data_IF_353219774757
#
_entry.id   IF_353219774757
#
_cell.length_a   1.000
_cell.length_b   1.000
_cell.length_c   1.000
_cell.angle_alpha   90.00
_cell.angle_beta   90.00
_cell.angle_gamma   90.00
#
_symmetry.space_group_name_H-M   'P 1'
#
loop_
_entity.id
_entity.type
_entity.pdbx_description
1 polymer ?
#
# COMPACT_ATOMS: atom_id res chain seq x y z
N UNK A 1 10.02 -4.15 -0.86
CA UNK A 1 9.21 -3.57 -1.73
C UNK A 1 7.93 -3.42 -0.51
N UNK A 2 7.22 -2.41 -0.45
CA UNK A 2 5.21 -2.46 -0.31
C UNK A 2 4.53 -2.61 -0.55
N UNK A 3 3.42 -3.37 -0.46
CA UNK A 3 1.95 -3.83 -0.94
C UNK A 3 1.26 -3.60 -0.40
N UNK A 4 0.02 -3.72 -1.21
CA UNK A 4 -1.25 -3.50 -0.65
C UNK A 4 -1.85 -4.73 -1.17
N UNK A 5 -3.04 -4.73 -0.03
CA UNK A 5 -3.34 -6.20 -0.11
C UNK A 5 -4.62 -6.19 -0.34
N UNK A 6 -5.35 -5.06 -1.54
CA UNK A 6 -6.83 -4.38 -1.36
C UNK A 6 -7.67 -5.53 -2.05
N UNK A 7 -6.82 -6.44 -3.11
CA UNK A 7 -7.69 -7.23 -3.64
C UNK A 7 -7.74 -8.43 -2.87
N UNK A 8 -7.39 -8.91 -1.83
CA UNK A 8 -7.32 -10.21 -0.89
C UNK A 8 -8.88 -9.51 -0.08
N UNK A 9 -8.92 -8.75 0.38
CA UNK A 9 -9.40 -8.34 1.04
C UNK A 9 -11.07 -7.69 1.21
N UNK A 10 -10.97 -6.78 -0.26
CA UNK A 10 -12.50 -7.49 -1.06
C UNK A 10 -12.91 -9.03 -1.48
N UNK A 11 -11.69 -9.89 -1.76
CA UNK A 11 -12.30 -11.14 -1.84
C UNK A 11 -12.96 -11.75 -0.87
N UNK A 12 -12.11 -11.35 0.82
CA UNK A 12 -12.75 -12.38 1.99
C UNK A 12 -14.22 -12.03 2.15
N UNK A 13 -13.80 -10.39 1.76
CA UNK A 13 -15.46 -9.44 2.19
C UNK A 13 -16.17 -10.02 1.15
N UNK A 14 -16.60 -10.29 0.09
CA UNK A 14 -17.16 -10.52 -0.85
C UNK A 14 -17.92 -9.52 -1.92
N UNK A 15 -16.74 -8.02 -1.75
CA UNK A 15 -17.09 -6.34 -2.25
C UNK A 15 -16.37 -6.60 -3.36
N UNK A 16 -17.03 -5.58 -3.95
CA UNK A 16 -16.48 -5.35 -5.41
C UNK A 16 -15.80 -3.80 -5.51
N UNK A 17 -14.98 -3.95 -6.22
CA UNK A 17 -13.93 -2.13 -6.31
C UNK A 17 -15.29 -1.16 -6.62
N UNK A 18 -16.46 -1.22 -7.34
CA UNK A 18 -17.51 -0.62 -7.33
C UNK A 18 -18.24 -0.01 -6.05
N UNK A 19 -18.51 -1.28 -4.82
CA UNK A 19 -18.65 -1.33 -3.85
C UNK A 19 -17.62 0.06 -2.98
N UNK A 20 -16.46 -0.67 -2.92
CA UNK A 20 -15.54 0.03 -2.13
C UNK A 20 -15.70 1.75 -2.41
N UNK A 21 -15.71 1.81 -4.20
CA UNK A 21 -15.37 2.98 -4.19
C UNK A 21 -16.72 3.81 -4.21
N UNK A 22 -17.89 3.46 -4.20
CA UNK A 22 -19.36 3.85 -3.66
C UNK A 22 -18.99 4.24 -2.17
N UNK A 23 -18.79 3.68 -1.44
CA UNK A 23 -18.47 3.83 0.27
C UNK A 23 -17.57 4.80 0.21
N UNK A 24 -16.57 4.98 0.29
CA UNK A 24 -15.04 5.62 0.33
C UNK A 24 -15.07 6.86 -0.44
N UNK A 25 -16.03 7.10 -1.07
CA UNK A 25 -16.45 8.26 -2.44
C UNK A 25 -14.72 8.74 -3.38
N UNK A 26 -14.03 7.60 -3.17
CA UNK A 26 -12.88 7.59 -3.62
C UNK A 26 -12.91 7.10 -5.11
N UNK A 27 -12.10 7.87 -6.11
CA UNK A 27 -12.51 7.77 -7.30
C UNK A 27 -12.23 6.20 -8.01
N UNK A 28 -13.25 5.60 -8.28
CA UNK A 28 -13.24 4.67 -9.60
C UNK A 28 -11.40 3.76 -9.83
N UNK A 29 -11.08 4.90 -10.48
CA UNK A 29 -9.40 4.55 -10.91
C UNK A 29 -8.55 4.70 -10.30
N UNK A 30 -8.50 5.30 -8.79
CA UNK A 30 -7.89 5.34 -7.94
C UNK A 30 -8.24 3.89 -6.49
N UNK A 31 -9.18 3.39 -6.67
CA UNK A 31 -9.65 1.61 -6.17
C UNK A 31 -8.62 0.69 -7.29
N UNK A 32 -8.82 1.56 -8.51
CA UNK A 32 -8.62 0.31 -9.66
C UNK A 32 -6.73 0.18 -9.41
N UNK A 33 -6.02 1.10 -8.76
CA UNK A 33 -4.95 1.10 -9.08
C UNK A 33 -4.30 0.71 -7.66
N UNK A 34 -5.06 0.79 -7.11
CA UNK A 34 -5.03 -0.03 -5.27
C UNK A 34 -4.97 -0.86 -5.28
N UNK A 35 -5.91 -1.79 -6.16
CA UNK A 35 -6.62 -3.07 -6.84
C UNK A 35 -5.28 -3.68 -7.02
N UNK A 36 -4.67 -3.57 -7.89
CA UNK A 36 -3.78 -3.95 -8.85
C UNK A 36 -2.08 -3.37 -8.48
N UNK A 37 -2.09 -3.02 -7.30
CA UNK A 37 -0.59 -2.60 -6.88
C UNK A 37 -0.22 -1.80 -7.74
N UNK A 38 -0.38 -0.76 -8.35
CA UNK A 38 -0.02 0.20 -9.42
C UNK A 38 0.19 1.33 -9.00
N UNK A 39 -0.22 1.69 -7.68
CA UNK A 39 -0.17 2.94 -7.42
C UNK A 39 1.69 3.49 -6.86
N UNK A 40 2.26 4.26 -7.25
CA UNK A 40 3.30 4.88 -6.65
C UNK A 40 3.50 5.51 -5.50
N UNK A 41 2.00 6.08 -5.37
CA UNK A 41 2.04 7.42 -3.62
C UNK A 41 0.59 6.63 -3.53
N UNK A 42 0.09 6.58 -2.04
CA UNK A 42 -1.32 6.46 -1.40
C UNK A 42 -1.16 7.58 -0.95
N UNK A 43 -2.48 8.49 -0.81
CA UNK A 43 -2.91 9.30 0.56
C UNK A 43 -3.43 8.21 1.67
N UNK A 44 -2.74 8.76 2.70
CA UNK A 44 -3.17 8.60 4.33
C UNK A 44 -4.83 8.24 4.33
N UNK A 45 -5.54 9.69 3.94
CA UNK A 45 -6.63 10.06 3.55
C UNK A 45 -7.84 8.50 3.37
N UNK A 46 -7.21 8.57 1.95
CA UNK A 46 -7.72 7.46 1.28
C UNK A 46 -7.56 6.10 2.35
N UNK A 47 -6.37 5.27 3.11
CA UNK A 47 -5.92 4.46 3.35
C UNK A 47 -6.86 4.15 4.70
N UNK A 48 -7.21 5.86 5.57
CA UNK A 48 -7.88 5.67 6.60
C UNK A 48 -9.70 5.17 6.58
N UNK A 49 -10.29 5.62 5.10
CA UNK A 49 -11.28 5.79 4.50
C UNK A 49 -11.75 4.40 3.97
N UNK A 50 -10.42 3.76 3.49
CA UNK A 50 -10.65 2.04 3.12
C UNK A 50 -11.14 1.40 3.87
N UNK A 51 -9.72 1.73 5.23
CA UNK A 51 -9.76 0.66 6.39
C UNK A 51 -11.01 0.99 7.49
N UNK A 52 -11.79 1.99 7.52
CA UNK A 52 -13.16 2.18 7.65
C UNK A 52 -14.36 1.28 7.21
N UNK A 53 -14.44 1.73 6.12
CA UNK A 53 -15.08 1.21 5.08
C UNK A 53 -15.03 -0.56 5.10
N UNK A 54 -14.14 -0.81 5.01
CA UNK A 54 -13.61 -2.76 5.52
C UNK A 54 -13.79 -3.16 6.54
N UNK A 55 -13.67 -1.88 7.97
CA UNK A 55 -13.71 -2.65 9.55
C UNK A 55 -12.33 -3.40 9.18
N UNK A 56 -10.93 -2.56 8.60
CA UNK A 56 -10.18 -3.50 9.01
C UNK A 56 -8.56 -2.25 9.15
N UNK A 57 -7.93 -3.27 10.15
CA UNK A 57 -6.62 -2.35 10.39
C UNK A 57 -5.70 -1.97 9.32
N UNK A 58 -4.53 -0.89 9.32
CA UNK A 58 -3.66 -0.93 8.70
C UNK A 58 -2.57 -1.71 8.26
N UNK A 59 -1.98 -2.80 8.76
CA UNK A 59 -1.32 -3.68 8.96
C UNK A 59 -2.15 -5.08 8.16
N UNK A 60 -3.24 -5.09 8.20
CA UNK A 60 -3.91 -5.49 6.99
C UNK A 60 -4.38 -5.59 5.79
N UNK A 61 -4.15 -4.40 5.83
CA UNK A 61 -4.12 -3.56 4.12
C UNK A 61 -2.32 -3.44 3.09
N UNK A 62 -1.51 -3.14 4.29
CA UNK A 62 -0.62 -2.44 3.72
C UNK A 62 0.89 -3.55 4.44
N UNK A 63 1.76 -4.48 3.52
CA UNK A 63 2.64 -5.06 4.13
C UNK A 63 4.14 -4.77 3.44
N UNK A 64 4.65 -4.74 4.28
CA UNK A 64 6.23 -4.27 4.03
C UNK A 64 6.92 -5.92 3.54
N UNK A 65 7.59 -6.26 2.13
CA UNK A 65 7.72 -6.92 2.02
C UNK A 65 9.53 -6.74 1.69
N UNK A 66 10.38 -7.63 2.56
CA UNK A 66 11.70 -7.08 2.73
C UNK A 66 12.46 -7.40 1.23
N UNK A 67 13.27 -6.36 0.71
CA UNK A 67 13.76 -7.13 -0.63
C UNK A 67 15.59 -7.72 -0.43
N UNK A 68 15.85 -8.47 -1.34
CA UNK A 68 17.20 -9.15 -1.00
C UNK A 68 17.97 -8.78 -0.38
N UNK A 69 18.63 -7.21 -1.43
CA UNK A 69 19.67 -6.22 -1.03
C UNK A 69 19.10 -4.75 -0.27
N UNK A 70 19.89 -4.30 0.38
CA UNK A 70 19.31 -2.59 1.34
C UNK A 70 19.63 -2.26 0.32
N UNK A 71 18.60 -1.69 -0.36
CA UNK A 71 18.46 0.00 -0.83
C UNK A 71 19.75 1.01 -0.14
N UNK A 72 19.26 1.23 1.25
CA UNK A 72 19.31 1.96 1.73
C UNK A 72 20.89 1.83 1.95
N UNK A 73 21.99 3.58 1.19
CA UNK A 73 22.98 3.46 1.34
C UNK A 73 23.81 4.52 2.29
N UNK A 74 23.37 5.16 3.17
CA UNK A 74 23.32 5.41 3.88
C UNK A 74 23.50 5.44 5.43
N UNK A 75 24.03 5.51 6.24
CA UNK A 75 23.76 5.42 7.43
C UNK A 75 22.87 6.23 8.52
N UNK A 76 22.41 5.86 9.84
CA UNK A 76 21.58 7.13 10.35
C UNK A 76 22.10 8.09 10.96
N UNK A 77 23.60 8.45 10.64
CA UNK A 77 24.53 9.84 11.05
C UNK A 77 24.41 10.24 9.30
N UNK A 78 24.05 10.08 7.99
CA UNK A 78 24.33 10.62 7.07
C UNK A 78 25.02 10.07 6.20
N UNK A 79 25.96 9.20 6.85
CA UNK A 79 27.54 9.08 5.91
C UNK A 79 26.80 7.63 4.77
N UNK A 80 27.61 7.73 3.68
CA UNK A 80 27.78 6.63 2.93
C UNK A 80 28.34 5.35 3.30
N UNK A 81 27.60 4.61 3.37
CA UNK A 81 27.78 3.07 4.14
C UNK A 81 29.48 2.58 3.43
N UNK A 82 30.58 2.35 3.43
CA UNK A 82 31.47 1.50 2.99
C UNK A 82 31.21 0.15 2.71
N UNK A 83 30.94 0.25 1.23
CA UNK A 83 31.10 -1.16 0.29
C UNK A 83 30.18 -1.22 -0.67
N UNK A 84 29.38 -0.62 -1.14
CA UNK A 84 28.89 -0.16 -2.54
C UNK A 84 29.60 0.39 -3.62
N UNK A 85 31.32 -0.06 -3.97
CA UNK A 85 31.37 0.49 -5.02
C UNK A 85 30.72 -0.10 -6.24
N UNK A 86 30.47 1.16 -6.74
CA UNK A 86 29.92 0.79 -8.96
C UNK A 86 30.65 0.26 -9.03
#
# INVERSE_FOLDING_TARGET
MIKILLSKKLGEMRLTQADLARATGIRPNTINELYHELADRVNLEHLDLICEALDCELDELIVRVPNKESAITHTRQGTQKPGRKR
#
